data_IF_989920353738
#
_entry.id   IF_989920353738
#
_cell.length_a   1.000
_cell.length_b   1.000
_cell.length_c   1.000
_cell.angle_alpha   90.00
_cell.angle_beta   90.00
_cell.angle_gamma   90.00
#
_symmetry.space_group_name_H-M   'P 1'
#
loop_
_entity.id
_entity.type
_entity.pdbx_description
1 polymer ?
#
# COMPACT_ATOMS: atom_id res chain seq x y z
N UNK A 1 0.43 -69.73 16.45
CA UNK A 1 1.82 -69.08 15.75
C UNK A 1 1.81 -68.26 14.41
N UNK A 2 0.51 -67.93 14.04
CA UNK A 2 0.36 -66.89 12.64
C UNK A 2 0.17 -65.52 12.79
N UNK A 3 -0.41 -65.26 14.29
CA UNK A 3 -0.72 -64.10 14.52
C UNK A 3 0.14 -62.80 14.73
N UNK A 4 2.18 -63.89 15.26
CA UNK A 4 3.13 -62.97 14.99
C UNK A 4 3.67 -62.14 13.68
N UNK A 5 3.55 -63.19 12.58
CA UNK A 5 4.04 -63.11 11.21
C UNK A 5 3.37 -61.96 10.74
N UNK A 6 2.15 -61.65 10.99
CA UNK A 6 1.12 -60.68 10.16
C UNK A 6 1.66 -59.43 11.01
N UNK A 7 2.11 -59.29 12.04
CA UNK A 7 2.36 -58.09 13.09
C UNK A 7 3.73 -57.15 12.83
N UNK A 8 4.52 -58.44 12.11
CA UNK A 8 6.07 -58.27 12.22
C UNK A 8 5.96 -57.38 10.04
N UNK A 9 4.90 -58.08 10.03
CA UNK A 9 4.89 -57.81 8.10
C UNK A 9 4.82 -56.33 8.03
N UNK A 10 3.15 -55.99 8.96
CA UNK A 10 2.97 -54.74 9.03
C UNK A 10 3.73 -53.27 9.90
N UNK A 11 4.36 -53.99 10.65
CA UNK A 11 5.40 -52.78 11.20
C UNK A 11 6.69 -52.63 10.13
N UNK A 12 6.88 -53.51 9.43
CA UNK A 12 8.05 -53.07 8.53
C UNK A 12 7.42 -52.76 7.60
N UNK A 13 6.20 -52.71 6.72
CA UNK A 13 5.69 -51.43 5.85
C UNK A 13 5.29 -50.52 6.46
N UNK A 14 4.67 -50.60 7.77
CA UNK A 14 4.91 -48.76 8.05
C UNK A 14 6.01 -48.14 8.47
N UNK A 15 7.51 -48.79 8.47
CA UNK A 15 8.29 -48.25 8.82
C UNK A 15 9.07 -47.98 7.13
N UNK A 16 8.75 -48.62 6.21
CA UNK A 16 9.06 -48.67 4.65
C UNK A 16 8.22 -46.87 4.01
N UNK A 17 7.36 -47.02 4.52
CA UNK A 17 6.49 -46.09 4.57
C UNK A 17 6.54 -44.63 5.14
N UNK A 18 6.89 -44.61 6.41
CA UNK A 18 7.91 -43.94 7.28
C UNK A 18 9.23 -43.09 6.64
N UNK A 19 9.80 -43.93 6.13
CA UNK A 19 10.91 -43.89 5.35
C UNK A 19 11.22 -42.86 3.90
N UNK A 20 9.87 -43.57 3.20
CA UNK A 20 9.54 -42.82 1.80
C UNK A 20 9.12 -41.19 2.20
N UNK A 21 8.37 -41.20 3.24
CA UNK A 21 7.97 -40.02 3.36
C UNK A 21 9.21 -38.93 4.02
N UNK A 22 10.28 -39.25 4.60
CA UNK A 22 11.64 -38.75 4.91
C UNK A 22 12.50 -38.23 3.82
N UNK A 23 11.91 -38.81 2.64
CA UNK A 23 13.02 -38.57 1.45
C UNK A 23 12.07 -37.41 0.24
N UNK A 24 11.68 -36.35 0.92
CA UNK A 24 11.21 -35.08 0.26
C UNK A 24 12.52 -34.30 -0.31
N UNK A 25 13.17 -34.43 -1.09
CA UNK A 25 14.13 -33.75 -1.66
C UNK A 25 13.46 -32.28 -1.39
N UNK A 26 14.58 -31.42 -0.33
CA UNK A 26 14.67 -30.14 -0.71
C UNK A 26 15.21 -29.92 -1.83
N UNK A 27 14.46 -29.47 -2.70
CA UNK A 27 15.18 -28.96 -3.48
C UNK A 27 15.64 -27.41 -3.37
N UNK A 28 16.59 -27.33 -3.55
CA UNK A 28 17.81 -26.88 -4.50
C UNK A 28 17.60 -25.23 -3.96
N UNK A 29 17.38 -25.15 -2.79
CA UNK A 29 17.98 -23.51 -1.60
C UNK A 29 18.87 -23.04 -1.62
N UNK A 30 19.86 -24.27 -2.01
CA UNK A 30 21.40 -24.21 -1.53
C UNK A 30 22.10 -23.26 -2.65
N UNK A 31 21.49 -22.76 -3.41
CA UNK A 31 22.07 -22.00 -4.68
C UNK A 31 21.82 -20.56 -4.19
N UNK A 32 20.81 -20.46 -3.77
CA UNK A 32 20.31 -18.88 -3.85
C UNK A 32 20.75 -17.73 -2.26
N UNK A 33 21.16 -18.68 -1.49
CA UNK A 33 21.80 -18.23 -0.29
C UNK A 33 23.44 -17.40 -0.59
N UNK A 34 23.19 -16.33 -0.67
CA UNK A 34 24.24 -15.51 -1.14
C UNK A 34 25.09 -14.98 0.36
N UNK A 35 24.85 -15.03 1.17
CA UNK A 35 25.69 -14.50 2.79
C UNK A 35 24.78 -15.36 3.70
N UNK A 36 25.26 -16.01 4.76
CA UNK A 36 24.71 -16.25 6.03
C UNK A 36 25.48 -15.45 6.87
N UNK A 37 25.07 -14.47 8.10
CA UNK A 37 25.89 -14.06 9.28
C UNK A 37 26.24 -14.79 10.10
N UNK A 38 27.43 -14.75 10.17
CA UNK A 38 27.99 -15.87 11.65
C UNK A 38 27.35 -15.71 12.71
N UNK A 39 27.24 -14.32 13.08
CA UNK A 39 26.63 -14.00 14.52
C UNK A 39 25.06 -14.40 14.78
N UNK A 40 24.14 -13.73 14.12
CA UNK A 40 22.89 -14.35 13.82
C UNK A 40 22.21 -15.19 13.15
N UNK A 41 23.00 -16.07 12.78
CA UNK A 41 22.66 -16.80 11.68
C UNK A 41 21.60 -17.07 10.40
N UNK A 42 21.17 -15.18 10.19
CA UNK A 42 20.41 -14.93 9.35
C UNK A 42 21.10 -15.18 8.31
N UNK A 43 20.17 -14.73 6.74
CA UNK A 43 20.87 -15.37 5.65
C UNK A 43 20.38 -13.92 4.52
N UNK A 44 21.20 -13.87 3.52
CA UNK A 44 20.76 -13.12 2.22
C UNK A 44 20.46 -14.08 0.91
N UNK A 45 19.24 -13.93 0.72
CA UNK A 45 18.64 -15.16 -0.22
C UNK A 45 18.57 -14.04 -1.74
N UNK A 46 19.42 -14.44 -3.09
CA UNK A 46 18.89 -13.27 -3.69
C UNK A 46 18.34 -14.32 -4.85
N UNK A 47 17.00 -14.79 -5.40
CA UNK A 47 16.16 -15.24 -6.48
C UNK A 47 15.86 -13.91 -8.05
N UNK A 48 16.38 -14.08 -8.37
CA UNK A 48 16.54 -13.42 -9.86
C UNK A 48 15.87 -14.42 -10.98
N UNK A 49 14.36 -14.45 -10.73
CA UNK A 49 13.73 -15.44 -12.20
C UNK A 49 13.50 -14.83 -13.03
N UNK A 50 13.69 -13.55 -13.44
CA UNK A 50 13.55 -12.63 -14.63
C UNK A 50 14.69 -11.78 -15.16
N UNK A 51 15.73 -12.37 -15.03
CA UNK A 51 17.20 -11.98 -15.03
C UNK A 51 17.11 -10.53 -15.12
N UNK A 52 17.05 -9.81 -14.23
CA UNK A 52 16.49 -8.39 -14.00
C UNK A 52 18.10 -7.39 -14.02
N UNK A 53 18.66 -8.04 -12.84
CA UNK A 53 19.66 -7.80 -12.26
C UNK A 53 20.91 -8.62 -13.02
N UNK A 54 22.19 -7.94 -13.49
CA UNK A 54 23.70 -8.63 -14.16
C UNK A 54 24.14 -9.09 -12.54
N UNK A 55 25.05 -9.84 -12.79
CA UNK A 55 25.86 -10.34 -11.77
C UNK A 55 26.95 -9.51 -10.70
N UNK A 56 26.97 -8.13 -11.24
CA UNK A 56 27.86 -6.97 -10.48
C UNK A 56 26.86 -6.76 -9.56
N UNK A 57 25.83 -6.47 -10.27
CA UNK A 57 24.52 -5.85 -9.47
C UNK A 57 24.15 -6.78 -8.26
N UNK A 58 23.95 -7.81 -8.68
CA UNK A 58 23.86 -9.05 -7.21
C UNK A 58 24.56 -8.91 -6.09
N UNK A 59 25.95 -8.92 -6.75
CA UNK A 59 26.66 -9.07 -5.77
C UNK A 59 26.94 -7.81 -5.22
N UNK A 60 26.77 -6.50 -5.96
CA UNK A 60 26.32 -5.42 -5.05
C UNK A 60 25.21 -5.47 -4.03
N UNK A 61 24.02 -6.06 -4.86
CA UNK A 61 22.75 -5.82 -3.71
C UNK A 61 23.40 -6.95 -2.36
N UNK A 62 23.89 -7.72 -2.94
CA UNK A 62 23.98 -8.58 -1.57
C UNK A 62 24.95 -7.48 -0.34
N UNK A 63 25.61 -7.19 -0.47
CA UNK A 63 26.48 -5.92 0.47
C UNK A 63 25.31 -5.28 1.02
N UNK A 64 24.77 -4.71 0.32
CA UNK A 64 23.74 -3.61 1.07
C UNK A 64 22.48 -4.34 1.56
N UNK A 65 22.16 -5.63 1.16
CA UNK A 65 21.42 -6.37 2.35
C UNK A 65 21.85 -7.04 3.50
N UNK A 66 23.39 -7.08 3.64
CA UNK A 66 24.06 -8.00 4.54
C UNK A 66 23.79 -7.03 5.98
N UNK A 67 23.93 -5.70 6.01
CA UNK A 67 23.53 -5.16 7.43
C UNK A 67 22.12 -5.44 7.73
N UNK A 68 20.98 -6.02 7.01
CA UNK A 68 19.58 -6.07 7.81
C UNK A 68 19.35 -7.62 8.26
N UNK A 69 20.93 -8.31 8.56
CA UNK A 69 20.76 -9.91 8.82
C UNK A 69 20.96 -9.73 10.33
N UNK A 70 21.56 -8.29 10.97
CA UNK A 70 21.05 -8.28 12.27
C UNK A 70 19.69 -8.33 12.46
N UNK A 71 18.56 -7.91 12.05
CA UNK A 71 16.90 -8.24 12.37
C UNK A 71 16.44 -9.57 11.83
N UNK A 72 16.56 -9.88 10.62
CA UNK A 72 16.20 -11.12 10.36
C UNK A 72 16.73 -11.36 8.62
N UNK A 73 16.01 -12.98 7.95
CA UNK A 73 16.75 -13.47 6.77
C UNK A 73 15.77 -12.45 5.83
N UNK A 74 17.05 -11.92 4.68
CA UNK A 74 16.65 -11.28 3.92
C UNK A 74 16.52 -11.75 2.55
N UNK A 75 15.05 -11.85 1.73
CA UNK A 75 15.69 -12.51 0.06
C UNK A 75 15.05 -11.08 -0.57
N UNK A 76 15.56 -11.11 -1.79
CA UNK A 76 15.32 -10.78 -2.95
C UNK A 76 14.76 -11.29 -4.00
N UNK A 77 13.42 -11.27 -4.52
CA UNK A 77 12.80 -11.97 -5.67
C UNK A 77 12.05 -11.10 -6.91
N UNK A 78 12.81 -12.12 -8.32
CA UNK A 78 11.79 -11.10 -9.07
C UNK A 78 11.24 -12.24 -9.49
N UNK A 79 9.88 -12.09 -10.32
CA UNK A 79 8.91 -12.77 -11.21
C UNK A 79 8.23 -12.50 -11.96
N UNK A 80 8.37 -13.48 -12.91
CA UNK A 80 6.91 -13.32 -14.00
C UNK A 80 5.64 -13.94 -13.83
N UNK A 81 5.24 -14.34 -12.90
CA UNK A 81 4.61 -15.16 -12.75
C UNK A 81 3.24 -14.77 -12.47
N UNK A 82 2.59 -14.57 -12.92
CA UNK A 82 0.46 -13.91 -12.97
C UNK A 82 -0.02 -14.37 -11.86
N UNK A 83 -0.19 -13.84 -10.71
CA UNK A 83 -1.15 -13.77 -9.30
C UNK A 83 -2.35 -12.74 -9.50
N UNK A 84 -3.20 -13.47 -8.84
CA UNK A 84 -4.58 -12.41 -7.99
C UNK A 84 -3.97 -11.85 -6.73
N UNK A 85 -3.01 -12.17 -5.97
CA UNK A 85 -2.55 -11.28 -4.78
C UNK A 85 -0.97 -11.95 -4.82
N UNK A 86 -0.62 -10.52 -5.01
CA UNK A 86 0.83 -10.60 -4.77
C UNK A 86 1.71 -10.56 -3.23
N UNK A 87 0.78 -10.07 -2.48
CA UNK A 87 1.02 -10.41 -0.94
C UNK A 87 1.14 -11.55 -0.48
N UNK A 88 0.31 -12.65 -1.21
CA UNK A 88 -0.29 -13.74 -0.41
C UNK A 88 1.40 -14.86 -1.06
N UNK A 89 1.53 -14.55 -2.18
CA UNK A 89 2.46 -15.09 -3.37
C UNK A 89 3.65 -14.70 -2.30
N UNK A 90 4.20 -13.05 -2.06
CA UNK A 90 5.25 -13.14 -1.51
C UNK A 90 5.41 -13.63 0.05
N UNK A 91 4.18 -13.79 0.84
CA UNK A 91 4.32 -14.49 1.66
C UNK A 91 4.81 -16.15 1.74
N UNK A 92 3.85 -16.83 1.05
CA UNK A 92 4.25 -17.61 0.56
C UNK A 92 5.84 -18.29 0.27
N UNK A 93 6.36 -17.34 -0.37
CA UNK A 93 7.63 -17.28 -1.18
C UNK A 93 8.39 -17.51 -0.11
N UNK A 94 8.69 -16.14 0.95
CA UNK A 94 8.98 -15.93 2.14
C UNK A 94 8.94 -17.19 3.26
N UNK A 95 8.29 -18.25 3.28
CA UNK A 95 7.59 -19.18 3.99
C UNK A 95 8.57 -20.38 3.45
N UNK A 96 8.62 -20.41 2.36
CA UNK A 96 9.05 -21.56 2.04
C UNK A 96 10.73 -21.20 1.79
N UNK A 97 11.09 -19.94 2.04
CA UNK A 97 12.66 -19.77 2.46
C UNK A 97 12.85 -19.95 3.29
N UNK A 98 12.22 -19.47 4.50
CA UNK A 98 12.71 -18.88 5.93
C UNK A 98 11.71 -19.77 6.89
N UNK A 99 10.72 -20.48 6.79
CA UNK A 99 9.91 -21.06 7.77
C UNK A 99 9.15 -20.11 8.17
N UNK A 100 9.04 -20.28 9.60
CA UNK A 100 8.85 -19.21 10.98
C UNK A 100 9.67 -18.23 11.23
N UNK A 101 10.66 -18.46 10.92
CA UNK A 101 12.22 -17.01 11.52
C UNK A 101 11.50 -16.08 11.00
N UNK A 102 12.34 -14.76 11.45
CA UNK A 102 11.89 -13.26 11.17
C UNK A 102 12.83 -13.34 9.94
N UNK A 103 12.23 -12.51 9.03
CA UNK A 103 12.46 -12.33 7.44
C UNK A 103 11.64 -10.92 6.83
N UNK A 104 12.63 -11.01 5.80
CA UNK A 104 11.70 -10.37 4.83
C UNK A 104 12.30 -9.96 3.15
N UNK A 105 10.77 -10.64 2.60
CA UNK A 105 11.27 -10.46 0.96
C UNK A 105 10.54 -9.22 0.87
N UNK A 106 11.38 -8.53 -0.82
CA UNK A 106 11.49 -7.84 -1.61
C UNK A 106 11.14 -8.35 -2.65
N UNK A 107 9.69 -8.28 -3.40
CA UNK A 107 9.48 -9.03 -4.60
C UNK A 107 9.19 -7.91 -5.60
N UNK A 108 10.03 -8.21 -7.04
CA UNK A 108 9.65 -7.02 -8.09
C UNK A 108 8.31 -8.25 -8.83
N UNK A 109 6.80 -7.92 -8.83
CA UNK A 109 6.51 -8.93 -9.94
C UNK A 109 6.63 -8.01 -11.42
N UNK A 110 6.82 -8.48 -12.00
CA UNK A 110 7.03 -8.35 -13.44
C UNK A 110 5.77 -8.50 -14.35
N UNK A 111 4.79 -9.78 -14.20
CA UNK A 111 3.34 -9.80 -14.89
C UNK A 111 2.45 -8.77 -14.40
N UNK A 112 2.64 -8.88 -12.94
CA UNK A 112 1.28 -7.72 -12.46
C UNK A 112 2.01 -5.73 -12.26
N UNK A 113 3.30 -5.91 -12.47
CA UNK A 113 3.60 -4.23 -12.55
C UNK A 113 4.11 -3.63 -11.03
N UNK A 114 4.24 -4.92 -9.66
CA UNK A 114 3.94 -4.38 -8.85
C UNK A 114 5.27 -5.01 -7.85
N UNK A 115 5.23 -3.78 -6.83
CA UNK A 115 6.75 -4.46 -6.21
C UNK A 115 5.73 -4.56 -4.49
N UNK A 116 6.61 -5.55 -3.76
CA UNK A 116 5.68 -6.46 -3.09
C UNK A 116 6.87 -6.63 -1.82
N UNK A 117 6.40 -5.34 -0.53
CA UNK A 117 7.37 -6.06 0.69
C UNK A 117 6.69 -6.69 1.67
N UNK A 118 7.03 -7.90 2.08
CA UNK A 118 6.51 -8.71 3.00
C UNK A 118 7.32 -9.38 3.86
N UNK A 119 7.43 -8.67 5.52
CA UNK A 119 7.89 -9.35 6.68
C UNK A 119 6.93 -10.09 7.39
N UNK A 120 7.74 -10.53 8.88
CA UNK A 120 7.65 -11.58 9.28
C UNK A 120 8.67 -12.02 10.57
N UNK A 121 8.03 -11.96 11.80
CA UNK A 121 8.20 -11.97 12.89
C UNK A 121 8.81 -10.71 13.79
N UNK A 122 10.07 -10.41 14.21
CA UNK A 122 11.17 -9.35 14.54
C UNK A 122 10.35 -8.31 13.83
N UNK A 123 11.55 -8.28 12.30
CA UNK A 123 11.59 -7.27 11.58
C UNK A 123 10.13 -6.74 11.50
N UNK A 124 9.40 -7.66 11.22
CA UNK A 124 8.08 -7.14 11.22
C UNK A 124 7.02 -6.17 11.84
N UNK A 125 7.88 -6.20 13.44
CA UNK A 125 8.34 -4.77 14.58
C UNK A 125 8.11 -3.49 13.74
N UNK A 126 9.23 -3.41 13.50
CA UNK A 126 9.79 -2.69 12.32
C UNK A 126 9.43 -2.13 11.01
N UNK A 127 9.23 -3.54 10.02
CA UNK A 127 8.54 -2.94 8.84
C UNK A 127 7.41 -3.63 8.89
N UNK A 128 6.13 -2.52 9.52
CA UNK A 128 4.88 -2.97 9.01
C UNK A 128 4.07 -2.55 7.42
N UNK A 129 2.86 -2.81 7.53
CA UNK A 129 2.54 -3.14 6.34
C UNK A 129 2.13 -1.24 6.08
N UNK A 130 2.13 -0.30 6.87
CA UNK A 130 2.50 1.37 6.52
C UNK A 130 3.83 1.33 5.80
N UNK A 131 4.80 0.85 6.58
CA UNK A 131 6.32 1.00 6.49
C UNK A 131 6.43 0.94 5.14
N UNK A 132 6.19 -0.54 4.59
CA UNK A 132 6.03 -1.70 3.62
C UNK A 132 5.64 -0.53 2.25
N UNK A 133 4.04 -0.35 2.46
CA UNK A 133 3.42 0.02 1.59
C UNK A 133 4.30 1.50 1.18
N UNK A 134 5.02 2.30 2.41
CA UNK A 134 5.85 3.93 1.97
C UNK A 134 6.83 3.50 0.95
N UNK A 135 8.11 2.22 1.61
CA UNK A 135 9.13 1.90 1.02
C UNK A 135 8.49 1.51 -0.57
N UNK A 136 7.75 0.71 -1.18
CA UNK A 136 7.32 0.45 -2.75
C UNK A 136 6.95 1.43 -3.10
N UNK A 137 6.04 2.71 -2.66
CA UNK A 137 6.21 3.82 -3.31
C UNK A 137 6.90 4.87 -3.42
N UNK A 138 8.04 4.76 -2.66
CA UNK A 138 9.11 5.90 -2.73
C UNK A 138 9.83 5.01 -4.04
N UNK A 139 10.09 3.98 -3.88
CA UNK A 139 10.90 3.35 -5.13
C UNK A 139 10.65 2.83 -6.18
N UNK A 140 9.15 2.83 -6.16
CA UNK A 140 8.36 2.41 -7.54
C UNK A 140 8.80 3.30 -9.47
N UNK A 141 9.62 4.77 -8.79
CA UNK A 141 9.76 5.36 -10.15
C UNK A 141 11.02 4.54 -10.48
N UNK A 142 11.79 4.11 -9.95
CA UNK A 142 13.09 3.56 -10.69
C UNK A 142 12.71 2.38 -11.18
N UNK A 143 11.26 1.21 -10.82
CA UNK A 143 10.76 0.37 -11.77
C UNK A 143 10.27 0.40 -12.91
N UNK A 144 9.75 1.67 -12.73
CA UNK A 144 9.06 2.35 -13.84
C UNK A 144 10.34 2.59 -15.24
N UNK A 145 11.27 3.43 -14.50
CA UNK A 145 12.34 3.55 -15.78
C UNK A 145 13.52 2.14 -15.93
N UNK A 146 12.91 1.48 -15.13
CA UNK A 146 13.59 -0.08 -15.30
C UNK A 146 15.06 0.13 -14.82
N UNK A 147 15.52 0.84 -13.58
CA UNK A 147 16.75 0.94 -13.24
C UNK A 147 16.48 -0.39 -11.85
N UNK A 148 16.34 -1.66 -11.91
CA UNK A 148 15.74 -2.53 -11.19
C UNK A 148 16.73 -2.91 -9.94
N UNK A 149 17.95 -2.49 -10.33
CA UNK A 149 19.20 -2.49 -8.96
C UNK A 149 18.99 -1.08 -8.37
N UNK A 150 18.73 -0.19 -8.54
CA UNK A 150 18.52 0.93 -7.99
C UNK A 150 17.12 0.70 -6.92
N UNK A 151 16.26 0.79 -7.69
CA UNK A 151 15.04 0.12 -7.19
C UNK A 151 15.00 -0.56 -5.76
N UNK A 152 15.58 -1.99 -6.08
CA UNK A 152 16.62 -2.53 -5.10
C UNK A 152 17.16 -2.18 -3.73
N UNK A 153 18.24 -1.93 -4.23
CA UNK A 153 19.38 -0.80 -3.40
C UNK A 153 18.25 0.02 -2.47
N UNK A 154 17.55 0.54 -3.18
CA UNK A 154 16.75 2.20 -1.90
C UNK A 154 16.18 1.05 -1.43
N UNK A 155 15.35 0.09 -1.87
CA UNK A 155 14.05 -0.39 -0.75
C UNK A 155 14.80 -1.08 0.02
N UNK A 156 15.85 -1.68 0.13
CA UNK A 156 16.81 -2.80 1.48
C UNK A 156 16.84 -1.20 1.93
N UNK A 157 17.72 0.08 1.48
CA UNK A 157 18.32 0.88 2.69
C UNK A 157 16.71 1.76 3.41
N UNK A 158 15.92 1.65 2.81
CA UNK A 158 15.05 2.26 3.68
C UNK A 158 14.51 1.16 4.39
N UNK A 159 14.50 -0.17 4.41
CA UNK A 159 14.56 -1.16 4.91
C UNK A 159 14.88 -1.33 6.50
N UNK A 160 16.21 -0.70 6.01
CA UNK A 160 17.18 -0.72 7.13
C UNK A 160 17.18 0.13 7.92
N UNK A 161 16.94 1.93 7.55
CA UNK A 161 16.42 3.05 8.52
C UNK A 161 15.17 3.02 8.98
N UNK A 162 14.16 2.09 8.87
CA UNK A 162 13.07 1.66 9.50
C UNK A 162 13.21 0.48 10.55
N UNK A 163 14.63 -0.14 10.44
CA UNK A 163 14.84 -0.97 11.62
C UNK A 163 15.54 -0.31 12.81
N UNK A 164 16.80 0.57 11.85
CA UNK A 164 17.01 1.54 12.61
C UNK A 164 16.32 2.64 13.34
N UNK A 165 15.01 2.78 12.82
CA UNK A 165 14.21 3.73 13.92
C UNK A 165 14.18 5.13 13.35
N UNK A 166 15.21 4.86 11.87
CA UNK A 166 15.28 6.15 11.36
C UNK A 166 14.05 6.56 10.60
N UNK A 167 13.56 7.90 10.42
CA UNK A 167 12.25 8.49 9.38
C UNK A 167 12.73 7.77 8.14
N UNK A 168 11.58 7.81 7.45
CA UNK A 168 11.60 7.43 5.74
C UNK A 168 10.67 8.65 5.13
N UNK A 169 10.89 8.85 3.98
CA UNK A 169 9.84 9.41 3.57
C UNK A 169 8.51 8.75 3.14
N UNK A 170 7.49 9.54 4.00
CA UNK A 170 5.92 8.89 3.81
C UNK A 170 5.74 9.83 3.02
N UNK A 171 4.02 9.05 2.10
CA UNK A 171 3.51 9.90 1.35
C UNK A 171 2.40 10.80 2.42
N UNK A 172 2.44 11.74 2.67
CA UNK A 172 1.24 12.74 3.12
C UNK A 172 0.14 12.17 2.95
N UNK A 173 -0.37 11.56 4.31
CA UNK A 173 -1.70 11.28 4.22
C UNK A 173 -2.79 12.18 4.48
N UNK A 174 -3.12 12.64 3.22
CA UNK A 174 -3.70 13.48 2.60
C UNK A 174 -5.23 14.06 3.16
N UNK A 175 -5.81 12.93 3.55
CA UNK A 175 -7.11 12.56 4.17
C UNK A 175 -7.21 13.56 5.52
N UNK A 176 -6.44 13.15 5.99
CA UNK A 176 -6.11 14.03 7.63
C UNK A 176 -5.60 15.55 6.91
N UNK A 177 -5.14 15.99 6.94
CA UNK A 177 -4.86 17.27 6.39
C UNK A 177 -6.30 18.07 5.98
N UNK A 178 -6.69 17.48 4.91
CA UNK A 178 -8.32 17.62 4.01
C UNK A 178 -8.97 17.93 5.79
N UNK A 179 -9.43 17.08 6.24
CA UNK A 179 -10.07 17.08 7.22
C UNK A 179 -9.68 17.95 8.27
N UNK A 180 -8.49 18.25 8.32
CA UNK A 180 -8.26 19.19 9.89
C UNK A 180 -8.45 20.40 9.03
N UNK A 181 -8.09 20.88 7.82
CA UNK A 181 -8.62 22.26 6.78
C UNK A 181 -10.17 22.61 6.79
N UNK A 182 -10.92 21.39 6.81
CA UNK A 182 -12.03 21.32 6.52
C UNK A 182 -12.75 22.27 8.15
N UNK A 183 -12.64 21.36 8.97
CA UNK A 183 -12.33 21.64 10.35
C UNK A 183 -12.17 23.22 10.69
N UNK A 184 -11.11 23.75 10.43
CA UNK A 184 -10.19 24.96 10.55
C UNK A 184 -11.33 26.08 9.90
N UNK A 185 -11.71 25.84 8.57
CA UNK A 185 -12.65 26.48 7.60
C UNK A 185 -13.65 26.94 8.35
N UNK A 186 -14.57 26.06 8.97
CA UNK A 186 -15.49 25.87 9.86
C UNK A 186 -15.76 26.71 11.22
N UNK A 187 -14.58 26.35 12.05
CA UNK A 187 -14.23 27.32 12.99
C UNK A 187 -14.33 28.92 12.51
N UNK A 188 -13.41 28.96 11.82
CA UNK A 188 -13.27 30.65 11.22
C UNK A 188 -14.83 31.16 10.55
N UNK A 189 -15.44 30.12 10.12
CA UNK A 189 -16.84 30.61 9.44
C UNK A 189 -17.79 30.64 10.55
N UNK A 190 -18.01 30.08 11.64
CA UNK A 190 -18.79 30.29 12.62
C UNK A 190 -18.41 31.63 13.34
N UNK A 191 -16.50 31.61 13.86
CA UNK A 191 -15.98 33.17 14.00
C UNK A 191 -16.77 34.37 13.58
N UNK A 192 -16.67 34.18 12.19
CA UNK A 192 -17.09 35.42 11.25
C UNK A 192 -18.61 35.66 11.15
N UNK A 193 -19.33 34.74 11.45
CA UNK A 193 -21.34 34.79 11.93
C UNK A 193 -21.20 35.35 12.89
N UNK A 194 -20.62 34.20 13.67
CA UNK A 194 -21.13 35.57 15.79
C UNK A 194 -20.21 36.49 15.22
N UNK A 195 -18.90 37.29 14.74
CA UNK A 195 -19.00 38.44 14.98
C UNK A 195 -19.87 39.58 14.08
N UNK A 196 -20.43 38.81 13.25
CA UNK A 196 -21.19 39.70 12.39
C UNK A 196 -23.05 40.00 13.31
N UNK A 197 -22.71 39.17 13.95
CA UNK A 197 -24.35 39.18 14.98
C UNK A 197 -24.13 40.07 15.77
N UNK A 198 -22.96 40.22 16.27
CA UNK A 198 -22.63 41.05 17.57
C UNK A 198 -22.37 42.72 17.50
N UNK A 199 -21.85 43.00 15.92
CA UNK A 199 -21.95 43.76 15.30
C UNK A 199 -23.29 44.60 14.77
N UNK A 200 -24.02 45.62 14.95
CA UNK A 200 -24.83 46.36 14.80
C UNK A 200 -24.43 46.16 12.74
N UNK A 201 -25.45 46.05 12.11
CA UNK A 201 -25.03 46.63 10.90
C UNK A 201 -25.41 47.49 10.73
N UNK A 202 -24.30 48.68 10.67
CA UNK A 202 -24.52 50.39 10.65
C UNK A 202 -26.07 50.45 9.93
N UNK A 203 -27.25 50.11 10.47
CA UNK A 203 -28.72 50.80 9.49
C UNK A 203 -28.23 51.79 8.60
N UNK A 204 -27.57 52.02 7.88
CA UNK A 204 -27.76 52.82 6.78
C UNK A 204 -29.21 53.63 7.09
N UNK A 205 -29.45 54.68 7.91
CA UNK A 205 -30.38 55.26 8.35
C UNK A 205 -30.59 55.77 7.02
N UNK A 206 -32.47 55.46 6.60
CA UNK A 206 -33.06 55.99 5.20
C UNK A 206 -32.37 57.15 5.44
N UNK A 207 -31.26 57.71 4.35
CA UNK A 207 -30.85 59.13 3.57
C UNK A 207 -32.46 59.35 3.37
N UNK A 208 -33.10 60.20 3.93
CA UNK A 208 -34.61 60.57 3.56
C UNK A 208 -34.91 61.13 2.35
N UNK A 209 -35.63 60.65 1.65
CA UNK A 209 -36.68 60.75 0.26
C UNK A 209 -36.22 62.13 -0.28
N UNK A 210 -35.60 62.69 0.67
CA UNK A 210 -35.92 64.29 0.35
C UNK A 210 -34.23 64.47 -0.58
N UNK A 211 -34.05 64.22 -0.97
CA UNK A 211 -32.34 64.24 -1.28
C UNK A 211 -32.50 64.01 -3.03
N UNK A 212 -33.49 63.33 -3.45
CA UNK A 212 -33.34 62.49 -5.14
C UNK A 212 -34.30 63.33 -5.85
N UNK A 213 -35.02 64.92 -5.19
CA UNK A 213 -35.75 65.41 -6.32
C UNK A 213 -35.36 66.05 -7.49
N UNK A 214 -34.90 64.89 -8.16
CA UNK A 214 -33.85 65.10 -10.15
C UNK A 214 -35.58 66.04 -10.45
N UNK A 215 -35.49 67.28 -10.32
CA UNK A 215 -36.14 68.83 -10.90
C UNK A 215 -35.36 68.14 -12.64
N UNK A 216 -36.45 67.47 -13.38
CA UNK A 216 -35.69 67.45 -15.03
C UNK A 216 -37.04 66.53 -15.36
N UNK A 217 -38.18 67.67 -16.15
CA UNK A 217 -38.68 67.50 -17.14
C UNK A 217 -38.24 66.85 -18.20
N UNK A 218 -37.95 65.11 -17.96
CA UNK A 218 -37.72 64.30 -19.40
C UNK A 218 -38.95 64.37 -19.94
N UNK A 219 -39.11 64.98 -20.88
CA UNK A 219 -40.27 65.10 -21.87
C UNK A 219 -39.34 64.41 -23.13
N UNK A 220 -39.15 62.83 -23.03
CA UNK A 220 -39.12 61.60 -24.10
C UNK A 220 -40.11 60.56 -23.72
N UNK A 221 -40.54 60.27 -25.07
CA UNK A 221 -41.56 59.37 -24.91
C UNK A 221 -40.91 58.59 -25.09
N UNK A 222 -41.14 57.49 -24.13
CA UNK A 222 -40.28 56.16 -23.82
C UNK A 222 -41.30 55.44 -24.51
N UNK A 223 -40.21 55.01 -25.94
CA UNK A 223 -40.78 53.55 -26.40
C UNK A 223 -40.46 52.35 -25.69
N UNK A 224 -41.44 51.40 -25.76
CA UNK A 224 -41.63 50.33 -24.67
C UNK A 224 -40.85 49.41 -25.60
N UNK A 225 -39.68 48.69 -25.71
CA UNK A 225 -39.34 47.94 -26.57
C UNK A 225 -39.68 46.48 -25.83
N UNK A 226 -40.47 45.91 -26.77
CA UNK A 226 -41.09 44.13 -26.41
C UNK A 226 -39.74 43.12 -25.97
N UNK A 227 -39.13 43.22 -25.09
CA UNK A 227 -38.18 42.50 -25.58
C UNK A 227 -38.61 40.90 -25.04
N UNK A 228 -38.99 40.25 -26.39
CA UNK A 228 -39.03 38.73 -26.77
C UNK A 228 -38.77 37.76 -25.60
N UNK A 229 -39.64 37.20 -25.11
CA UNK A 229 -39.41 36.07 -24.37
C UNK A 229 -38.51 35.35 -24.76
N UNK A 230 -37.26 34.61 -24.18
CA UNK A 230 -36.38 33.83 -24.25
C UNK A 230 -36.97 32.39 -23.46
N UNK A 231 -37.29 31.64 -24.53
CA UNK A 231 -37.75 30.12 -24.17
C UNK A 231 -36.90 29.53 -24.07
N UNK A 232 -36.28 28.63 -22.65
CA UNK A 232 -34.97 28.16 -22.34
C UNK A 232 -35.42 26.77 -22.66
N UNK A 233 -34.93 26.23 -23.98
CA UNK A 233 -34.93 24.96 -24.09
C UNK A 233 -33.74 24.17 -23.11
N UNK A 234 -34.61 23.57 -22.09
CA UNK A 234 -33.66 22.29 -21.09
C UNK A 234 -33.82 21.17 -22.29
N UNK A 235 -32.57 20.82 -22.44
CA UNK A 235 -32.76 19.29 -23.13
C UNK A 235 -33.34 18.52 -22.38
N UNK A 236 -33.95 16.81 -22.56
CA UNK A 236 -34.10 16.11 -21.69
C UNK A 236 -33.06 15.56 -20.99
N UNK A 237 -32.99 14.95 -19.84
CA UNK A 237 -32.25 14.44 -18.95
C UNK A 237 -32.04 12.82 -19.44
N UNK A 238 -31.41 12.35 -19.96
CA UNK A 238 -31.12 11.00 -20.17
C UNK A 238 -30.93 10.59 -19.10
N UNK A 239 -31.94 9.69 -18.01
CA UNK A 239 -31.79 8.97 -17.13
C UNK A 239 -30.92 7.60 -17.79
N UNK A 240 -29.72 7.45 -17.18
CA UNK A 240 -29.14 6.21 -17.36
C UNK A 240 -29.03 5.34 -15.98
N UNK A 241 -29.58 3.89 -15.98
CA UNK A 241 -29.43 3.68 -14.61
C UNK A 241 -28.77 3.39 -13.60
N UNK A 242 -28.68 3.33 -12.43
CA UNK A 242 -27.59 3.47 -11.50
C UNK A 242 -28.00 1.80 -11.33
N UNK A 243 -26.96 1.28 -11.54
CA UNK A 243 -26.88 -0.17 -11.43
C UNK A 243 -26.52 -0.47 -9.76
N UNK A 244 -26.71 -0.59 -8.71
CA UNK A 244 -26.90 -0.94 -7.41
C UNK A 244 -25.49 -1.63 -7.23
N UNK A 245 -24.65 -0.68 -5.76
CA UNK A 245 -23.29 -1.41 -5.50
C UNK A 245 -23.78 -1.78 -4.53
N UNK A 246 -23.72 -3.55 -4.44
CA UNK A 246 -24.65 -4.19 -3.02
C UNK A 246 -23.24 -4.21 -2.19
N UNK A 247 -24.23 -4.12 -1.11
CA UNK A 247 -23.25 -3.65 0.49
C UNK A 247 -23.15 -4.91 1.02
N UNK A 248 -21.61 -4.76 0.99
CA UNK A 248 -20.88 -6.19 1.72
C UNK A 248 -20.75 -5.90 3.41
N UNK A 249 -21.94 -6.31 3.64
CA UNK A 249 -22.72 -6.32 5.30
C UNK A 249 -21.39 -7.51 5.92
N UNK A 250 -20.76 -7.24 6.91
CA UNK A 250 -20.31 -7.90 8.46
C UNK A 250 -19.83 -8.89 8.08
N UNK A 251 -18.58 -9.51 8.00
CA UNK A 251 -17.48 -10.40 8.71
C UNK A 251 -17.38 -10.10 10.04
N UNK A 252 -17.98 -10.80 11.57
CA UNK A 252 -18.14 -10.93 12.42
C UNK A 252 -17.56 -11.77 12.89
N UNK A 253 -16.90 -11.57 13.84
CA UNK A 253 -16.21 -12.76 15.12
C UNK A 253 -15.34 -13.76 14.64
N UNK A 254 -13.94 -13.46 15.10
CA UNK A 254 -13.21 -14.06 16.08
C UNK A 254 -12.23 -15.52 15.52
N UNK A 255 -11.45 -15.17 15.28
CA UNK A 255 -10.20 -16.18 15.80
C UNK A 255 -9.10 -14.95 15.68
N UNK A 256 -8.67 -15.00 16.82
CA UNK A 256 -7.09 -14.82 16.96
C UNK A 256 -5.97 -15.74 16.26
N UNK A 257 -5.61 -15.16 14.75
CA UNK A 257 -4.09 -15.66 14.51
C UNK A 257 -3.40 -14.50 14.76
N UNK A 258 -2.73 -14.78 15.61
CA UNK A 258 -1.20 -14.01 16.08
C UNK A 258 -0.21 -14.32 15.02
N UNK A 259 -0.23 -14.42 13.78
CA UNK A 259 0.87 -14.85 13.03
C UNK A 259 1.01 -14.42 11.68
N UNK A 260 -0.09 -12.64 11.54
CA UNK A 260 0.09 -12.10 10.40
C UNK A 260 1.68 -11.53 9.94
N UNK A 261 2.17 -11.94 9.00
CA UNK A 261 3.35 -10.84 8.56
C UNK A 261 2.60 -9.89 8.07
N UNK A 262 3.58 -8.69 7.98
CA UNK A 262 3.02 -7.48 7.12
C UNK A 262 3.23 -7.51 6.06
N UNK A 263 2.10 -7.05 5.23
CA UNK A 263 3.02 -6.74 3.80
C UNK A 263 1.94 -5.22 3.04
N UNK A 264 3.16 -4.66 2.52
CA UNK A 264 2.69 -3.72 1.37
C UNK A 264 3.01 -3.92 0.32
N UNK A 265 2.17 -3.26 -0.96
CA UNK A 265 2.78 -3.45 -2.84
C UNK A 265 2.50 -1.95 -3.48
N UNK A 266 2.80 -1.96 -4.07
CA UNK A 266 2.79 -0.84 -4.99
C UNK A 266 2.44 -1.19 -6.65
N UNK A 267 2.23 -0.34 -7.60
CA UNK A 267 2.97 -0.34 -8.73
C UNK A 267 3.17 0.16 -9.27
N UNK A 268 3.83 -0.09 -10.32
CA UNK A 268 5.05 0.76 -11.25
C UNK A 268 4.74 0.48 -12.72
#
# INVERSE_FOLDING_TARGET
>A
MMKSKIFRFAFSFFCIIALAFAAVPVADAADDVKYVNPDTGYKVVIIDEDDLLNFIEERALVKDMTPLTEYGNIAFWTTGEYTSNEIDQARLKRRSLFGLESGCIFEINMSARKLVIQSYGKINESVTDSKARSITNNVSHYATSKQYYNCSREAFSQILDVCEQKSISEPLKISGYIVISLMLGLIIAIGIAFSKKNNPILQFDELGEDHYRLEGEFSAPVETVYVGQVTDHRPPSSSSGSSGCGSCSSCSSGSSCSSCGSGGSSSF
#
